data_IF_474035129946
#
_entry.id   IF_474035129946
#
_cell.length_a   1.000
_cell.length_b   1.000
_cell.length_c   1.000
_cell.angle_alpha   90.00
_cell.angle_beta   90.00
_cell.angle_gamma   90.00
#
_symmetry.space_group_name_H-M   'P 1'
#
loop_
_entity.id
_entity.type
_entity.pdbx_description
1 polymer ?
#
# COMPACT_ATOMS: atom_id res chain seq x y z
N UNK A 1 -16.07 10.49 1.30
CA UNK A 1 -14.87 10.36 0.78
C UNK A 1 -14.25 11.58 1.10
N UNK A 2 -12.59 10.69 1.58
CA UNK A 2 -11.98 12.04 2.08
C UNK A 2 -10.36 11.86 1.51
N UNK A 3 -9.76 12.74 0.43
CA UNK A 3 -8.27 12.58 -0.05
C UNK A 3 -7.25 12.54 1.65
N UNK A 4 -6.42 11.34 1.45
CA UNK A 4 -5.28 11.53 2.59
C UNK A 4 -4.45 12.33 2.06
N UNK A 5 -4.05 13.46 2.93
CA UNK A 5 -3.24 14.13 2.49
C UNK A 5 -1.64 13.45 2.56
N UNK A 6 -0.73 14.10 1.81
CA UNK A 6 0.75 13.38 1.46
C UNK A 6 1.96 13.42 2.81
N UNK A 7 1.33 14.50 3.96
CA UNK A 7 2.11 14.47 4.63
C UNK A 7 1.44 13.26 6.29
N UNK A 8 0.11 12.72 5.63
CA UNK A 8 -0.63 12.11 6.85
C UNK A 8 -0.12 10.60 6.20
N UNK A 9 0.02 10.27 4.29
CA UNK A 9 0.37 9.12 3.98
C UNK A 9 1.82 8.61 4.26
N UNK A 10 3.01 9.52 4.56
CA UNK A 10 4.54 9.30 5.13
C UNK A 10 4.61 8.83 6.18
N UNK A 11 3.07 8.64 6.97
CA UNK A 11 3.14 8.50 8.34
C UNK A 11 2.48 7.56 8.95
N UNK A 12 1.49 6.75 7.96
CA UNK A 12 0.98 5.54 7.56
C UNK A 12 1.38 4.98 6.76
N UNK A 13 2.57 4.49 6.89
CA UNK A 13 3.20 2.89 6.35
C UNK A 13 3.33 1.69 7.14
N UNK A 14 3.68 0.85 6.29
CA UNK A 14 3.60 -1.05 6.59
C UNK A 14 5.13 -1.16 6.96
N UNK A 15 5.19 -1.79 7.96
CA UNK A 15 6.17 -1.86 8.65
C UNK A 15 7.32 -3.44 8.01
N UNK A 16 6.72 -3.87 7.42
CA UNK A 16 7.40 -4.51 6.82
C UNK A 16 7.93 -4.12 5.01
N UNK A 17 6.50 -3.66 4.22
CA UNK A 17 6.94 -3.23 2.75
C UNK A 17 7.47 -1.15 2.95
N UNK A 18 7.71 -0.81 3.55
CA UNK A 18 7.58 0.66 3.55
C UNK A 18 6.41 1.05 3.16
N UNK A 19 5.67 0.52 1.99
CA UNK A 19 4.51 1.45 1.71
C UNK A 19 3.27 1.52 2.32
N UNK A 20 2.58 2.65 1.97
CA UNK A 20 1.52 3.09 2.34
C UNK A 20 0.53 2.18 2.90
N UNK A 21 -0.18 2.25 4.21
CA UNK A 21 -1.36 1.45 4.74
C UNK A 21 -2.40 1.79 3.70
N UNK A 22 -2.46 1.21 2.73
CA UNK A 22 -3.74 1.59 1.70
C UNK A 22 -3.94 0.08 1.25
N UNK A 23 -3.50 -1.05 1.67
CA UNK A 23 -4.20 -2.12 1.20
C UNK A 23 -4.81 -3.13 2.18
N UNK A 24 -6.06 -3.72 2.08
CA UNK A 24 -7.02 -4.42 3.06
C UNK A 24 -6.31 -5.84 2.88
N UNK A 25 -6.24 -6.75 4.28
CA UNK A 25 -6.37 -5.94 5.74
C UNK A 25 -4.85 -5.25 6.15
N UNK A 26 -5.35 -4.09 7.16
CA UNK A 26 -4.41 -3.43 7.87
C UNK A 26 -4.18 -3.93 9.33
N UNK A 27 -2.95 -4.48 9.51
CA UNK A 27 -3.39 -5.78 10.32
C UNK A 27 -2.51 -5.07 12.03
N UNK A 28 -2.32 -5.26 13.18
CA UNK A 28 -1.66 -5.02 14.07
C UNK A 28 -1.13 -6.38 14.94
N UNK A 29 -0.07 -6.19 15.17
CA UNK A 29 0.82 -7.41 16.23
C UNK A 29 0.51 -7.23 17.27
N UNK A 30 0.86 -8.57 18.12
CA UNK A 30 1.86 -7.92 19.42
C UNK A 30 2.98 -7.26 19.83
N UNK A 31 3.97 -7.37 18.87
CA UNK A 31 5.09 -6.51 18.81
C UNK A 31 4.53 -5.15 18.48
N UNK A 32 3.49 -4.82 18.16
CA UNK A 32 2.75 -3.27 17.96
C UNK A 32 3.33 -2.99 16.42
N UNK A 33 3.89 -4.51 15.95
CA UNK A 33 4.26 -3.86 14.22
C UNK A 33 2.62 -3.69 13.52
N UNK A 34 2.32 -2.64 12.58
CA UNK A 34 1.29 -2.46 11.87
C UNK A 34 2.01 -2.87 9.98
N UNK A 35 0.99 -4.10 10.10
CA UNK A 35 1.14 -4.74 8.47
C UNK A 35 0.14 -4.32 7.31
N UNK A 36 0.56 -3.92 6.17
CA UNK A 36 -0.09 -3.68 5.23
C UNK A 36 -1.00 -5.19 4.98
N UNK A 37 -2.43 -5.30 4.05
CA UNK A 37 -2.93 -6.58 3.07
C UNK A 37 -1.70 -7.38 2.88
N UNK A 38 -0.93 -6.55 1.59
CA UNK A 38 0.51 -6.66 1.04
C UNK A 38 1.35 -7.62 1.73
N UNK A 39 1.42 -7.73 3.04
CA UNK A 39 2.29 -8.71 4.10
C UNK A 39 1.79 -9.06 5.13
N UNK A 40 0.23 -9.38 4.97
CA UNK A 40 -0.89 -9.81 5.89
C UNK A 40 -1.02 -10.87 5.41
N UNK A 41 -1.16 -12.58 6.08
CA UNK A 41 -1.61 -13.55 5.86
C UNK A 41 -2.67 -14.20 6.47
N UNK A 42 -3.75 -14.81 6.13
CA UNK A 42 -4.69 -15.32 7.11
C UNK A 42 -3.91 -16.13 8.56
N UNK A 43 -4.67 -16.19 9.67
CA UNK A 43 -3.92 -16.83 10.77
C UNK A 43 -3.18 -16.50 11.31
N UNK A 44 -1.85 -15.56 10.82
CA UNK A 44 -0.86 -14.63 11.55
C UNK A 44 -0.75 -13.98 12.98
N UNK A 45 -1.64 -14.36 13.27
CA UNK A 45 -1.50 -13.65 14.82
C UNK A 45 -2.14 -12.35 14.78
N UNK A 46 -2.10 -11.71 13.54
CA UNK A 46 -2.33 -10.16 13.39
C UNK A 46 -3.74 -9.67 13.74
N UNK A 47 -4.56 -8.54 14.47
CA UNK A 47 -5.92 -8.03 14.48
C UNK A 47 -6.13 -7.07 13.85
N UNK A 48 -7.64 -6.51 13.18
CA UNK A 48 -7.62 -5.70 12.21
C UNK A 48 -7.38 -4.45 12.84
N UNK A 49 -6.91 -3.23 12.54
CA UNK A 49 -6.65 -2.48 13.13
C UNK A 49 -7.91 -1.33 12.59
N UNK A 50 -7.93 -0.52 14.04
CA UNK A 50 -9.15 0.71 13.63
C UNK A 50 -8.87 1.69 12.72
N UNK A 51 -7.85 2.25 12.38
CA UNK A 51 -7.46 2.56 10.94
C UNK A 51 -8.01 2.23 9.81
N UNK A 52 -8.26 0.54 9.70
CA UNK A 52 -9.10 0.50 8.54
C UNK A 52 -10.57 0.53 8.37
N UNK A 53 -10.89 0.79 9.65
CA UNK A 53 -12.57 1.24 9.46
C UNK A 53 -12.42 2.68 9.02
N UNK A 54 -11.53 3.51 9.13
CA UNK A 54 -11.00 5.02 9.03
C UNK A 54 -11.23 5.24 7.71
N UNK A 55 -10.16 4.37 6.91
CA UNK A 55 -9.46 4.56 5.83
C UNK A 55 -10.22 3.12 4.44
N UNK A 56 -11.68 2.99 5.07
CA UNK A 56 -12.35 2.52 3.89
C UNK A 56 -12.90 3.10 3.21
N UNK A 57 -12.84 4.64 3.74
CA UNK A 57 -13.87 5.22 3.02
C UNK A 57 -13.10 6.73 2.40
N UNK A 58 -11.76 6.28 2.58
CA UNK A 58 -11.03 7.68 1.93
C UNK A 58 -10.16 7.36 0.58
N UNK A 59 -9.91 8.35 -0.09
CA UNK A 59 -9.11 8.21 -1.33
C UNK A 59 -7.59 8.14 -1.09
N UNK A 60 -7.06 7.35 -2.19
CA UNK A 60 -5.22 7.04 -2.10
C UNK A 60 -4.75 7.97 -2.92
N UNK A 61 -3.59 8.42 -3.17
CA UNK A 61 -2.83 8.29 -4.35
C UNK A 61 -2.34 7.13 -4.86
N UNK A 62 -1.80 6.83 -5.94
CA UNK A 62 -1.30 5.68 -6.30
C UNK A 62 0.72 5.77 -5.80
N UNK A 63 1.13 5.31 -5.35
CA UNK A 63 2.28 4.57 -4.09
C UNK A 63 3.37 4.88 -6.02
N UNK A 64 2.75 4.67 -6.94
CA UNK A 64 3.62 5.44 -8.38
C UNK A 64 3.58 7.01 -9.10
N UNK A 65 2.84 7.52 -7.43
CA UNK A 65 2.65 8.80 -8.29
C UNK A 65 4.07 9.52 -8.82
N UNK A 66 5.20 9.29 -7.77
CA UNK A 66 6.23 10.16 -8.96
C UNK A 66 7.05 9.13 -9.91
N UNK A 67 6.67 7.91 -9.87
CA UNK A 67 6.76 8.14 -11.18
C UNK A 67 5.15 7.70 -12.26
N UNK A 68 5.01 8.90 -12.22
CA UNK A 68 3.90 9.48 -13.22
C UNK A 68 2.48 8.81 -12.87
N UNK A 69 2.06 8.20 -11.89
CA UNK A 69 0.79 7.40 -12.01
C UNK A 69 -0.02 8.70 -10.97
N UNK A 70 -0.82 9.26 -12.01
CA UNK A 70 -1.81 10.52 -10.95
C UNK A 70 -2.75 9.84 -10.76
N UNK A 71 -3.22 8.41 -10.66
CA UNK A 71 -4.37 8.22 -10.07
C UNK A 71 -5.17 8.61 -8.69
N UNK A 72 -6.02 9.16 -8.34
CA UNK A 72 -6.46 8.81 -6.67
C UNK A 72 -7.47 7.64 -6.59
N UNK A 73 -7.78 6.94 -5.77
CA UNK A 73 -7.86 5.44 -5.76
C UNK A 73 -8.70 5.25 -4.73
N UNK A 74 -10.15 4.20 -4.38
CA UNK A 74 -10.71 3.94 -3.25
C UNK A 74 -9.74 2.96 -2.81
N UNK A 75 -9.59 2.83 -1.53
CA UNK A 75 -8.95 1.69 -0.79
C UNK A 75 -9.30 0.56 -1.07
N UNK A 76 -10.65 0.13 -1.67
CA UNK A 76 -10.71 -1.20 -2.19
C UNK A 76 -10.06 -1.28 -3.96
N UNK A 77 -9.82 -0.50 -4.56
CA UNK A 77 -9.18 -0.46 -6.10
C UNK A 77 -7.56 -0.29 -5.80
N UNK A 78 -6.83 0.28 -4.52
CA UNK A 78 -5.49 0.12 -4.62
C UNK A 78 -4.91 -1.14 -5.45
N UNK A 79 -5.27 -2.06 -4.42
CA UNK A 79 -4.81 -3.46 -4.91
C UNK A 79 -4.86 -3.35 -6.46
N UNK A 80 -6.13 -3.96 -6.41
CA UNK A 80 -6.35 -4.39 -8.14
C UNK A 80 -5.32 -2.98 -8.91
N UNK A 81 -5.24 -2.01 -8.80
CA UNK A 81 -4.50 -0.97 -9.42
C UNK A 81 -3.28 -1.06 -9.58
N UNK A 82 -2.24 -1.61 -8.52
CA UNK A 82 -1.18 -1.46 -8.21
C UNK A 82 -0.27 -2.48 -8.73
N UNK A 83 -1.57 -3.82 -9.24
CA UNK A 83 -1.20 -4.95 -10.03
C UNK A 83 -0.89 -4.75 -11.44
N UNK A 84 -1.47 -3.49 -11.96
CA UNK A 84 -1.72 -3.43 -13.47
C UNK A 84 -1.23 -1.73 -13.39
N UNK A 85 -0.55 -1.10 -12.43
CA UNK A 85 -0.35 0.39 -12.79
C UNK A 85 0.79 0.42 -13.84
N UNK A 86 0.57 1.44 -14.95
CA UNK A 86 1.55 1.30 -15.70
C UNK A 86 2.76 1.59 -15.51
N UNK A 87 2.65 2.86 -14.35
CA UNK A 87 4.30 3.53 -13.90
C UNK A 87 4.75 2.59 -13.01
N UNK A 88 4.22 1.60 -12.19
CA UNK A 88 4.82 0.48 -11.63
C UNK A 88 5.18 -0.74 -12.41
N UNK A 89 4.90 -0.98 -13.45
CA UNK A 89 5.58 -2.29 -14.80
C UNK A 89 7.02 -1.04 -15.32
N UNK A 90 7.77 -1.01 -15.35
CA UNK A 90 9.00 -0.78 -16.05
C UNK A 90 9.94 -2.17 -15.95
N UNK A 91 9.30 -3.00 -16.69
CA UNK A 91 10.67 -4.16 -16.83
C UNK A 91 11.31 -3.57 -18.11
N UNK A 92 12.58 -3.32 -17.92
CA UNK A 92 13.33 -2.65 -19.16
C UNK A 92 13.72 -4.04 -20.05
N UNK A 93 13.17 -4.72 -21.18
CA UNK A 93 13.05 -5.15 -22.11
C UNK A 93 14.82 -5.61 -22.54
N UNK A 94 16.22 -4.93 -21.76
CA UNK A 94 17.42 -5.63 -22.38
C UNK A 94 17.86 -5.21 -20.88
N UNK A 95 17.19 -5.24 -19.53
CA UNK A 95 17.67 -5.67 -18.18
C UNK A 95 17.08 -7.19 -17.56
N UNK A 96 17.40 -7.87 -17.17
CA UNK A 96 17.33 -9.07 -17.14
C UNK A 96 17.38 -8.70 -15.29
N UNK A 97 17.39 -7.74 -15.07
CA UNK A 97 17.40 -7.25 -13.49
C UNK A 97 15.83 -6.48 -13.32
N UNK A 98 15.11 -7.62 -13.32
CA UNK A 98 13.42 -6.73 -12.46
C UNK A 98 13.57 -6.23 -11.17
N UNK A 99 13.42 -4.82 -10.97
CA UNK A 99 13.52 -4.39 -9.89
C UNK A 99 12.65 -4.72 -9.14
N UNK A 100 13.13 -5.76 -8.27
CA UNK A 100 12.26 -6.16 -6.54
C UNK A 100 13.71 -5.79 -5.78
N UNK A 101 13.21 -4.59 -5.53
CA UNK A 101 14.56 -4.14 -4.08
C UNK A 101 13.52 -2.95 -3.48
N UNK A 102 12.89 -3.84 -2.31
CA UNK A 102 12.52 -2.90 -0.89
C UNK A 102 14.26 -3.87 -0.57
N UNK A 103 14.85 -3.00 0.47
CA UNK A 103 16.05 -3.63 1.14
C UNK A 103 15.17 -4.44 2.56
#
# INVERSE_FOLDING_TARGET
MFLIPDSTLENLTCDNCKKYLSVSPVKVYPNKHIHCGRCSEENDGGVKSLYENIVERGLFKCINRYDGCNEVLLYTQVSSHEENCKSGLYSCPNCHLVPKMSP
#
